data_IF_589260082779
#
_entry.id   IF_589260082779
#
_cell.length_a   1.000
_cell.length_b   1.000
_cell.length_c   1.000
_cell.angle_alpha   90.00
_cell.angle_beta   90.00
_cell.angle_gamma   90.00
#
_symmetry.space_group_name_H-M   'P 1'
#
loop_
_entity.id
_entity.type
_entity.pdbx_description
1 polymer ?
#
# COMPACT_ATOMS: atom_id res chain seq x y z
N UNK A 1 -18.57 -4.23 -7.07
CA UNK A 1 -18.06 -5.72 -6.70
C UNK A 1 -16.66 -5.69 -6.78
N UNK A 2 -16.43 -7.00 -5.81
CA UNK A 2 -15.14 -7.62 -5.80
C UNK A 2 -13.80 -7.26 -6.62
N UNK A 3 -13.99 -7.12 -7.95
CA UNK A 3 -13.35 -6.83 -9.07
C UNK A 3 -12.81 -5.58 -8.91
N UNK A 4 -13.80 -4.60 -8.79
CA UNK A 4 -13.14 -3.23 -8.55
C UNK A 4 -12.42 -3.05 -7.30
N UNK A 5 -12.19 -3.38 -6.37
CA UNK A 5 -11.47 -2.82 -5.22
C UNK A 5 -10.30 -4.23 -5.41
N UNK A 6 -10.60 -5.02 -6.01
CA UNK A 6 -9.41 -6.20 -6.19
C UNK A 6 -8.11 -5.49 -7.36
N UNK A 7 -8.77 -4.81 -8.22
CA UNK A 7 -8.20 -4.25 -9.64
C UNK A 7 -7.54 -2.38 -9.31
N UNK A 8 -8.10 -1.87 -8.14
CA UNK A 8 -7.33 -1.07 -7.65
C UNK A 8 -6.13 -0.90 -7.03
N UNK A 9 -6.16 -2.11 -5.72
CA UNK A 9 -5.19 -2.96 -5.33
C UNK A 9 -3.94 -3.29 -6.17
N UNK A 10 -4.66 -3.75 -7.07
CA UNK A 10 -3.74 -4.87 -7.89
C UNK A 10 -2.45 -4.03 -8.68
N UNK A 11 -3.23 -2.32 -9.07
CA UNK A 11 -2.28 -1.34 -9.65
C UNK A 11 -1.19 -1.28 -8.93
N UNK A 12 -2.00 -0.80 -7.17
CA UNK A 12 -0.64 -0.23 -6.21
C UNK A 12 0.23 -1.30 -6.11
N UNK A 13 0.24 -2.87 -5.83
CA UNK A 13 0.87 -3.75 -5.55
C UNK A 13 1.89 -3.75 -7.15
N UNK A 14 1.48 -3.36 -7.98
CA UNK A 14 2.12 -3.67 -9.31
C UNK A 14 3.22 -2.39 -9.37
N UNK A 15 2.43 -1.23 -9.54
CA UNK A 15 3.44 0.06 -9.15
C UNK A 15 4.94 0.03 -8.02
N UNK A 16 4.40 -0.79 -7.18
CA UNK A 16 5.07 -0.72 -5.84
C UNK A 16 6.26 -1.42 -6.36
N UNK A 17 6.06 -2.55 -7.10
CA UNK A 17 7.00 -3.87 -7.82
C UNK A 17 7.99 -3.09 -8.66
N UNK A 18 7.45 -2.10 -9.64
CA UNK A 18 8.06 -1.05 -10.42
C UNK A 18 9.07 -0.36 -9.90
N UNK A 19 9.11 0.33 -8.83
CA UNK A 19 9.57 1.40 -7.43
C UNK A 19 10.81 0.18 -7.16
N UNK A 20 10.54 -0.40 -6.76
CA UNK A 20 11.40 -1.58 -6.11
C UNK A 20 12.20 -2.03 -6.63
N UNK A 21 11.99 -2.35 -8.21
CA UNK A 21 12.83 -2.89 -9.34
C UNK A 21 13.83 -2.16 -9.92
N UNK A 22 13.26 -0.84 -10.09
CA UNK A 22 13.92 0.40 -10.61
C UNK A 22 15.11 0.89 -9.44
N UNK A 23 14.72 0.97 -7.86
CA UNK A 23 15.63 1.28 -6.96
C UNK A 23 16.69 -0.28 -6.59
N UNK A 24 16.51 -1.07 -6.93
CA UNK A 24 17.16 -2.30 -6.90
C UNK A 24 18.11 -2.45 -7.77
N UNK A 25 17.71 -1.88 -9.02
CA UNK A 25 18.47 -1.56 -10.13
C UNK A 25 19.90 0.02 -9.91
N UNK A 26 19.32 1.28 -9.45
CA UNK A 26 19.86 2.22 -8.84
C UNK A 26 21.57 1.98 -7.79
N UNK A 27 20.70 1.09 -7.10
CA UNK A 27 21.63 0.38 -6.02
C UNK A 27 22.81 -0.41 -6.10
N UNK A 28 22.58 -0.71 -7.16
CA UNK A 28 23.65 -2.00 -7.76
C UNK A 28 24.59 -0.94 -8.62
N UNK A 29 24.21 0.18 -8.97
CA UNK A 29 25.41 0.93 -9.73
C UNK A 29 25.93 2.20 -8.61
N UNK A 30 25.55 2.20 -7.69
CA UNK A 30 26.10 3.12 -6.42
C UNK A 30 26.78 2.54 -5.59
N UNK A 31 27.90 1.72 -6.27
CA UNK A 31 29.09 1.00 -4.90
C UNK A 31 28.61 1.67 -3.54
N UNK A 32 28.19 0.36 -2.56
CA UNK A 32 28.41 0.63 -1.23
C UNK A 32 28.67 -0.99 -1.00
N UNK A 33 30.19 -0.84 -0.29
CA UNK A 33 30.77 -2.25 -0.31
C UNK A 33 30.24 -2.84 0.80
N UNK A 34 28.92 -3.49 1.03
CA UNK A 34 28.03 -4.50 2.11
C UNK A 34 27.36 -5.22 1.38
N UNK A 35 28.22 -6.68 1.31
CA UNK A 35 27.86 -7.93 0.97
C UNK A 35 26.22 -7.59 0.38
N UNK A 36 25.80 -7.71 -0.77
CA UNK A 36 24.77 -8.47 -1.74
C UNK A 36 25.50 -9.93 -1.24
N UNK A 37 24.11 -10.15 -0.32
CA UNK A 37 24.79 -11.79 -0.28
C UNK A 37 23.92 -12.43 -1.67
N UNK A 38 24.64 -13.37 -2.58
CA UNK A 38 23.77 -14.13 -3.57
C UNK A 38 22.60 -14.86 -2.67
N UNK A 39 21.31 -13.97 -2.99
CA UNK A 39 20.06 -14.29 -2.30
C UNK A 39 19.35 -13.18 -2.20
N UNK A 40 18.36 -13.39 -3.89
CA UNK A 40 17.50 -12.48 -4.03
C UNK A 40 16.88 -10.91 -3.06
N UNK A 41 16.30 -10.62 -4.04
CA UNK A 41 15.27 -9.32 -2.85
C UNK A 41 14.58 -9.89 -2.01
N UNK A 42 14.76 -9.39 -1.11
CA UNK A 42 14.08 -9.65 0.26
C UNK A 42 12.93 -8.18 0.72
N UNK A 43 11.48 -8.90 0.57
CA UNK A 43 10.53 -7.83 0.62
C UNK A 43 9.54 -8.18 1.67
N UNK A 44 8.89 -7.36 2.46
CA UNK A 44 8.17 -7.61 3.66
C UNK A 44 6.70 -6.89 2.43
N UNK A 45 5.74 -7.74 2.99
CA UNK A 45 4.48 -7.16 2.85
C UNK A 45 3.94 -7.45 4.04
N UNK A 46 3.03 -6.13 4.19
CA UNK A 46 2.96 -5.90 6.07
C UNK A 46 1.73 -5.42 6.03
N UNK A 47 0.30 -6.07 6.85
CA UNK A 47 -0.59 -6.08 6.75
C UNK A 47 -1.17 -7.29 5.34
N UNK A 48 -0.60 -8.16 5.01
CA UNK A 48 -0.19 -8.59 3.34
C UNK A 48 -1.92 -9.53 3.23
N UNK A 49 -3.05 -9.30 4.33
CA UNK A 49 -4.24 -9.96 4.44
C UNK A 49 -4.10 -11.37 3.97
N UNK A 50 -5.59 -12.14 2.62
CA UNK A 50 -4.84 -13.18 1.97
C UNK A 50 -4.12 -13.45 0.96
N UNK A 51 -2.70 -12.91 1.03
CA UNK A 51 -1.85 -12.80 0.43
C UNK A 51 -1.50 -12.86 -1.00
N UNK A 52 -2.72 -12.30 -2.04
CA UNK A 52 -2.28 -12.15 -3.19
C UNK A 52 -1.75 -11.13 -3.68
N UNK A 53 -1.11 -9.80 -3.10
CA UNK A 53 -0.55 -8.79 -3.61
C UNK A 53 1.01 -9.56 -3.10
N UNK A 54 1.09 -10.24 -2.22
CA UNK A 54 2.23 -10.80 -1.94
C UNK A 54 2.90 -12.14 -3.15
N UNK A 55 1.62 -12.50 -3.90
CA UNK A 55 2.55 -13.36 -4.71
C UNK A 55 2.47 -12.48 -6.05
N UNK A 56 2.00 -11.17 -5.88
CA UNK A 56 1.72 -10.13 -6.97
C UNK A 56 3.45 -9.66 -7.25
N UNK A 57 3.55 -9.32 -5.80
CA UNK A 57 5.16 -9.09 -5.96
C UNK A 57 5.83 -9.74 -6.07
N UNK A 58 6.12 -10.97 -5.72
CA UNK A 58 7.00 -12.50 -5.76
C UNK A 58 7.09 -12.75 -7.05
N UNK A 59 5.70 -12.60 -8.02
CA UNK A 59 5.86 -12.52 -9.18
C UNK A 59 6.27 -11.97 -10.43
N UNK A 60 6.39 -10.27 -10.08
CA UNK A 60 6.87 -9.22 -10.68
C UNK A 60 8.38 -8.86 -10.52
N UNK A 61 8.34 -8.85 -9.53
CA UNK A 61 9.95 -8.38 -8.24
C UNK A 61 10.50 -9.58 -8.96
N UNK A 62 11.89 -9.54 -9.86
CA UNK A 62 12.70 -10.76 -10.19
C UNK A 62 13.69 -11.18 -8.67
N UNK A 63 13.34 -12.32 -8.86
CA UNK A 63 14.15 -13.16 -7.57
C UNK A 63 14.06 -13.10 -5.78
N UNK A 64 12.27 -11.69 -6.09
CA UNK A 64 12.37 -11.55 -4.56
C UNK A 64 11.40 -12.60 -3.97
N UNK A 65 12.29 -12.62 -2.49
CA UNK A 65 12.10 -13.54 -1.49
C UNK A 65 10.82 -12.83 -1.00
N UNK A 66 9.41 -13.08 -0.62
CA UNK A 66 8.59 -12.00 0.06
C UNK A 66 8.07 -12.95 1.59
N UNK A 67 8.11 -12.36 1.97
CA UNK A 67 7.41 -12.10 3.60
C UNK A 67 5.93 -11.52 3.87
N UNK A 68 5.27 -11.99 4.24
CA UNK A 68 3.82 -11.47 4.50
C UNK A 68 3.44 -11.83 5.56
N UNK A 69 3.12 -10.53 6.86
CA UNK A 69 3.20 -10.95 7.99
C UNK A 69 1.28 -10.03 8.08
N UNK A 70 0.68 -10.73 8.88
CA UNK A 70 -0.61 -10.07 9.50
C UNK A 70 -0.71 -10.58 10.66
N UNK A 71 -2.13 -10.11 11.90
CA UNK A 71 -2.35 -10.20 12.84
C UNK A 71 -3.16 -11.57 13.12
N UNK A 72 -4.00 -11.99 11.82
CA UNK A 72 -4.69 -13.04 12.05
C UNK A 72 -3.98 -14.25 11.13
N UNK A 73 -4.57 -14.67 12.25
CA UNK A 73 -3.81 -16.58 11.75
C UNK A 73 -4.59 -17.29 10.90
N UNK A 74 -5.76 -16.88 11.30
CA UNK A 74 -6.34 -17.93 9.51
C UNK A 74 -6.40 -17.40 8.28
N UNK A 75 -5.96 -15.84 8.12
CA UNK A 75 -5.34 -15.46 6.85
C UNK A 75 -4.33 -15.75 6.68
N UNK A 76 -3.25 -16.18 7.30
CA UNK A 76 -2.01 -16.80 7.51
C UNK A 76 -1.98 -17.96 7.49
N UNK A 77 -2.62 -18.91 7.62
CA UNK A 77 -2.75 -20.48 7.74
C UNK A 77 -3.58 -20.62 6.06
N UNK A 78 -4.69 -19.55 5.37
CA UNK A 78 -4.69 -19.29 4.01
C UNK A 78 -3.39 -19.39 3.03
N UNK A 79 -2.58 -18.00 3.50
CA UNK A 79 -1.87 -17.65 2.43
C UNK A 79 -0.76 -18.50 2.24
N UNK A 80 -0.54 -19.39 3.62
CA UNK A 80 0.59 -20.65 3.72
C UNK A 80 0.35 -21.70 2.45
N UNK A 81 -1.02 -22.05 2.56
CA UNK A 81 -1.92 -23.36 2.04
C UNK A 81 -1.80 -22.46 0.60
N UNK A 82 -2.03 -21.66 -0.29
CA UNK A 82 -2.63 -21.32 -1.43
C UNK A 82 -1.01 -20.68 -1.97
N UNK A 83 -0.12 -20.27 -1.00
CA UNK A 83 1.09 -19.38 -2.03
C UNK A 83 2.34 -20.16 -1.37
N UNK A 84 2.47 -21.16 -1.30
CA UNK A 84 3.51 -21.85 -0.67
C UNK A 84 5.01 -21.27 -0.75
N UNK A 85 5.14 -20.34 -1.77
CA UNK A 85 6.67 -19.67 -1.83
C UNK A 85 6.83 -18.58 -1.30
N UNK A 86 5.76 -18.25 -0.06
CA UNK A 86 5.26 -16.86 0.50
C UNK A 86 5.81 -17.20 1.56
N UNK A 87 6.31 -16.64 2.51
CA UNK A 87 7.08 -16.53 4.03
C UNK A 87 5.88 -16.01 4.64
N UNK A 88 5.02 -16.80 5.10
CA UNK A 88 3.71 -16.11 6.12
C UNK A 88 4.22 -16.51 7.32
N UNK A 89 4.01 -15.19 8.37
CA UNK A 89 3.80 -14.89 9.57
C UNK A 89 2.69 -14.62 10.15
N UNK A 90 2.57 -14.60 11.34
CA UNK A 90 1.39 -14.13 12.32
C UNK A 90 2.54 -12.74 13.22
N UNK A 91 1.89 -11.46 13.11
CA UNK A 91 2.33 -10.74 13.86
C UNK A 91 1.71 -9.13 14.14
N UNK A 92 2.56 -8.74 14.86
CA UNK A 92 1.85 -6.99 15.18
C UNK A 92 2.41 -6.23 14.82
N UNK A 93 1.96 -5.57 13.70
CA UNK A 93 2.89 -4.65 12.74
C UNK A 93 3.09 -3.31 13.12
N UNK A 94 2.94 -2.84 14.83
CA UNK A 94 3.29 -1.96 15.56
C UNK A 94 4.69 -2.78 16.28
N UNK A 95 5.01 -3.82 16.46
CA UNK A 95 6.26 -4.36 17.00
C UNK A 95 6.69 -5.51 16.19
N UNK A 96 7.41 -5.64 14.80
CA UNK A 96 7.82 -6.14 13.96
C UNK A 96 8.41 -7.41 14.52
N UNK A 97 8.59 -8.54 14.48
CA UNK A 97 9.40 -9.48 15.26
C UNK A 97 11.37 -9.43 14.24
N UNK A 98 11.11 -8.22 13.84
CA UNK A 98 12.69 -8.19 12.74
C UNK A 98 13.77 -7.50 13.07
N UNK A 99 14.72 -7.89 12.89
CA UNK A 99 16.15 -7.02 12.80
C UNK A 99 15.72 -5.77 12.14
N UNK A 100 16.57 -4.92 12.45
CA UNK A 100 16.65 -3.64 11.73
C UNK A 100 17.49 -3.61 10.50
N UNK A 101 16.72 -3.14 9.49
CA UNK A 101 17.68 -3.43 7.91
C UNK A 101 17.49 -4.64 7.49
N UNK A 102 16.96 -5.42 7.40
CA UNK A 102 16.85 -7.17 7.52
C UNK A 102 15.77 -6.91 6.11
N UNK A 103 14.92 -5.97 5.61
CA UNK A 103 14.38 -6.02 4.11
C UNK A 103 14.81 -5.05 3.30
N UNK A 104 14.90 -4.94 2.14
CA UNK A 104 15.53 -4.80 0.46
C UNK A 104 14.12 -3.66 0.47
N UNK A 105 13.18 -3.42 0.92
CA UNK A 105 11.62 -2.88 0.74
C UNK A 105 10.80 -3.70 1.48
N UNK A 106 9.79 -2.26 2.10
CA UNK A 106 8.40 -2.88 2.61
C UNK A 106 7.73 -2.50 1.81
N UNK A 107 6.20 -3.28 2.08
CA UNK A 107 5.12 -2.83 1.24
C UNK A 107 4.21 -2.90 2.11
N UNK A 108 3.44 -1.39 2.35
CA UNK A 108 1.98 -1.78 3.26
C UNK A 108 0.95 -1.01 2.50
N UNK A 109 -0.41 -1.45 1.69
CA UNK A 109 -1.33 -1.52 1.24
C UNK A 109 -2.62 -1.53 1.89
N UNK A 110 -3.53 -0.29 2.47
CA UNK A 110 -4.44 -0.42 2.84
C UNK A 110 -4.69 -0.59 4.42
N UNK A 111 -3.64 -0.33 5.08
CA UNK A 111 -3.57 -1.05 6.41
C UNK A 111 -3.16 0.04 7.63
N UNK A 112 -3.05 0.73 7.32
CA UNK A 112 -2.52 2.42 8.27
C UNK A 112 -3.86 2.80 9.28
N UNK A 113 -4.82 2.84 7.93
CA UNK A 113 -6.12 3.54 7.99
C UNK A 113 -6.66 2.62 9.73
N UNK A 114 -6.01 0.63 9.27
CA UNK A 114 -6.58 0.02 10.82
C UNK A 114 -6.02 0.24 11.98
N UNK A 115 -5.10 0.90 12.10
CA UNK A 115 -3.61 1.00 13.05
C UNK A 115 -3.82 1.76 13.74
N UNK A 116 -4.00 1.56 15.48
CA UNK A 116 -4.31 2.23 16.51
C UNK A 116 -3.29 3.35 16.74
N UNK A 117 -1.49 2.93 16.50
CA UNK A 117 -0.66 3.61 16.96
C UNK A 117 0.26 3.52 15.32
N UNK A 118 -0.62 4.57 14.10
CA UNK A 118 0.22 4.65 13.19
C UNK A 118 1.38 5.15 12.98
N UNK A 119 2.00 6.19 14.07
CA UNK A 119 3.31 6.53 14.13
C UNK A 119 4.37 5.37 14.77
N UNK A 120 4.04 4.35 15.36
CA UNK A 120 4.66 3.03 15.68
C UNK A 120 5.22 2.21 14.63
N UNK A 121 3.97 2.66 13.94
CA UNK A 121 3.93 1.33 12.94
C UNK A 121 4.80 1.55 11.64
N UNK A 122 4.34 3.15 11.44
CA UNK A 122 5.65 3.66 10.01
C UNK A 122 7.07 3.47 11.08
N UNK A 123 7.49 4.00 11.83
CA UNK A 123 8.66 3.26 12.80
C UNK A 123 9.19 2.20 12.55
N UNK A 124 8.18 1.42 12.69
CA UNK A 124 8.70 -0.27 12.57
C UNK A 124 9.08 -0.80 11.43
N UNK A 125 8.15 -0.31 10.10
CA UNK A 125 8.56 -0.75 8.75
C UNK A 125 9.65 0.61 8.09
N UNK A 126 10.24 1.60 8.26
CA UNK A 126 11.54 2.24 8.66
C UNK A 126 12.83 1.48 9.23
N UNK A 127 12.48 0.93 10.35
CA UNK A 127 13.34 0.46 11.27
C UNK A 127 13.41 -1.18 10.59
N UNK A 128 12.99 -1.71 9.74
CA UNK A 128 13.08 -3.04 9.30
C UNK A 128 13.53 -3.17 7.81
N UNK A 129 13.71 -1.41 7.39
CA UNK A 129 14.05 -1.64 5.41
C UNK A 129 15.33 -0.62 5.56
N UNK A 130 16.11 -1.19 4.84
CA UNK A 130 17.00 -0.66 4.32
C UNK A 130 16.92 0.37 2.85
N UNK A 131 16.03 0.01 2.05
CA UNK A 131 15.02 0.34 0.55
C UNK A 131 14.12 1.26 0.84
N UNK A 132 13.41 1.16 -0.13
CA UNK A 132 12.00 2.19 0.12
C UNK A 132 11.00 1.16 0.55
N UNK A 133 10.24 2.22 1.09
CA UNK A 133 9.49 1.93 2.19
C UNK A 133 7.98 2.59 1.42
N UNK A 134 6.72 1.74 1.39
CA UNK A 134 5.55 1.69 0.21
C UNK A 134 4.62 1.88 1.51
N UNK A 135 3.46 3.07 1.72
CA UNK A 135 2.93 2.74 2.40
C UNK A 135 1.29 3.24 1.62
N UNK A 136 0.18 2.77 1.44
CA UNK A 136 -1.16 3.11 0.66
C UNK A 136 -2.03 3.38 2.10
N UNK A 137 -2.75 4.43 1.96
CA UNK A 137 -4.48 4.21 2.78
C UNK A 137 -5.14 5.04 1.68
N UNK A 138 -6.60 5.06 2.16
CA UNK A 138 -7.71 5.86 1.20
C UNK A 138 -7.47 7.41 2.00
N UNK A 139 -7.81 8.17 1.15
CA UNK A 139 -7.57 9.64 0.48
C UNK A 139 -9.41 9.96 1.43
N UNK A 140 -9.08 9.98 3.10
CA UNK A 140 -10.10 10.56 3.41
C UNK A 140 -11.27 12.16 2.63
N UNK A 141 -10.82 12.92 1.81
CA UNK A 141 -12.02 14.04 1.23
C UNK A 141 -12.44 12.78 0.26
N UNK A 142 -12.11 11.79 -0.54
CA UNK A 142 -12.89 11.05 -1.35
C UNK A 142 -13.52 10.02 -0.55
N UNK A 143 -13.53 9.28 0.15
CA UNK A 143 -14.05 8.36 1.04
C UNK A 143 -14.88 8.70 2.25
N UNK A 144 -14.70 9.95 2.99
CA UNK A 144 -15.36 10.62 4.07
C UNK A 144 -15.63 11.69 3.52
N UNK A 145 -16.45 12.26 2.85
CA UNK A 145 -16.56 13.52 2.00
C UNK A 145 -17.31 14.62 2.96
N UNK A 146 -16.66 15.82 3.50
CA UNK A 146 -16.93 16.64 4.51
C UNK A 146 -16.62 16.23 5.76
N UNK A 147 -16.11 15.45 6.00
CA UNK A 147 -15.74 14.95 7.61
C UNK A 147 -14.45 15.46 8.10
N UNK A 148 -14.24 16.50 9.34
CA UNK A 148 -13.19 16.80 9.85
C UNK A 148 -12.12 16.12 10.19
N UNK A 149 -11.02 16.88 10.05
CA UNK A 149 -9.77 15.55 10.67
C UNK A 149 -9.66 15.25 12.33
N UNK A 150 -9.54 14.10 12.09
CA UNK A 150 -9.62 13.01 13.80
C UNK A 150 -11.58 12.82 13.74
N UNK A 151 -12.44 13.23 12.87
CA UNK A 151 -14.12 12.49 12.92
C UNK A 151 -13.60 11.08 12.69
N UNK A 152 -14.77 10.16 13.63
CA UNK A 152 -14.65 8.79 13.08
C UNK A 152 -14.78 8.75 11.60
N UNK A 153 -14.06 7.65 10.93
CA UNK A 153 -14.74 7.32 9.55
C UNK A 153 -16.04 6.92 8.98
N UNK A 154 -16.38 7.11 7.88
CA UNK A 154 -17.64 6.97 7.22
C UNK A 154 -17.89 5.07 7.40
N UNK A 155 -16.81 4.60 7.21
CA UNK A 155 -16.34 3.18 7.28
C UNK A 155 -16.24 2.75 8.33
N UNK A 156 -16.54 2.04 8.89
CA UNK A 156 -16.49 1.38 10.52
C UNK A 156 -15.41 0.99 10.82
N UNK A 157 -14.99 0.06 10.02
CA UNK A 157 -13.36 -0.65 10.14
C UNK A 157 -12.36 0.08 10.04
N UNK A 158 -12.65 1.77 9.73
CA UNK A 158 -11.49 2.76 9.91
C UNK A 158 -11.14 3.12 11.14
N UNK A 159 -10.03 3.12 11.55
CA UNK A 159 -9.78 3.41 12.94
C UNK A 159 -10.03 5.14 12.38
N UNK A 160 -9.03 5.35 11.60
CA UNK A 160 -9.01 6.66 10.88
C UNK A 160 -8.58 6.98 9.29
N UNK A 161 -8.69 7.89 8.99
CA UNK A 161 -8.42 7.79 7.28
C UNK A 161 -7.80 9.67 7.36
N UNK A 162 -6.66 9.83 6.57
CA UNK A 162 -5.61 11.06 6.22
C UNK A 162 -5.97 11.53 5.08
N UNK A 163 -6.11 13.25 5.46
CA UNK A 163 -5.71 14.25 4.05
C UNK A 163 -4.18 13.34 3.84
N UNK A 164 -3.70 14.35 2.73
CA UNK A 164 -2.19 14.73 2.23
C UNK A 164 -1.54 15.14 2.91
N UNK A 165 -2.10 16.32 3.81
CA UNK A 165 -1.26 16.88 4.82
C UNK A 165 -1.00 15.97 5.95
N UNK A 166 -1.98 15.73 6.61
CA UNK A 166 -1.63 14.60 7.73
C UNK A 166 -1.05 13.58 7.87
N UNK A 167 -1.00 12.87 6.32
CA UNK A 167 -0.33 11.27 6.58
C UNK A 167 1.15 12.30 5.78
N UNK A 168 1.38 12.86 5.31
CA UNK A 168 2.91 13.60 5.02
C UNK A 168 3.58 14.25 6.39
N UNK A 169 2.52 14.63 7.50
CA UNK A 169 3.03 15.36 8.81
C UNK A 169 3.23 14.01 9.26
N UNK A 170 2.69 12.44 9.67
CA UNK A 170 2.61 11.76 10.40
C UNK A 170 3.89 11.22 9.41
N UNK A 171 4.66 10.88 8.21
CA UNK A 171 5.47 10.24 8.36
C UNK A 171 6.42 11.19 8.44
N UNK A 172 6.79 12.63 8.31
CA UNK A 172 7.64 13.23 8.15
C UNK A 172 8.31 12.82 10.09
N UNK A 173 7.51 12.99 10.90
CA UNK A 173 7.28 12.63 12.46
C UNK A 173 8.00 10.91 12.56
N UNK A 174 7.86 10.27 11.58
CA UNK A 174 8.39 9.06 11.70
C UNK A 174 9.62 8.45 11.43
N UNK A 175 10.29 9.26 10.15
CA UNK A 175 11.31 9.53 9.70
C UNK A 175 12.17 10.33 10.54
N UNK A 176 12.07 11.48 11.22
CA UNK A 176 12.99 12.08 11.75
C UNK A 176 14.14 11.97 12.12
N UNK A 177 13.89 10.75 12.98
CA UNK A 177 15.25 10.14 13.55
C UNK A 177 16.21 9.45 13.46
N UNK A 178 15.58 8.88 12.03
CA UNK A 178 16.45 7.94 11.20
C UNK A 178 17.30 8.38 10.22
N UNK A 179 18.83 7.55 10.43
CA UNK A 179 19.92 7.75 9.28
C UNK A 179 19.29 7.80 8.17
N UNK A 180 19.50 8.96 7.69
CA UNK A 180 19.76 9.26 6.22
C UNK A 180 18.44 9.95 5.28
N UNK A 181 18.00 11.08 6.39
CA UNK A 181 16.90 12.27 5.67
C UNK A 181 16.36 11.63 4.62
N UNK A 182 15.19 10.23 4.46
CA UNK A 182 14.38 10.48 2.96
C UNK A 182 13.36 10.95 3.63
N UNK A 183 13.42 12.33 2.77
CA UNK A 183 11.53 12.83 2.67
C UNK A 183 10.86 12.02 1.65
N UNK A 184 9.62 11.74 2.55
CA UNK A 184 8.43 10.99 1.60
C UNK A 184 7.85 12.06 0.69
N UNK A 185 7.86 10.99 -0.48
CA UNK A 185 7.26 11.49 -1.71
C UNK A 185 5.70 10.62 -1.90
N UNK A 186 4.94 12.10 -2.17
CA UNK A 186 3.14 11.48 -2.20
C UNK A 186 2.92 11.50 -3.77
N UNK A 187 2.25 10.14 -3.60
CA UNK A 187 1.18 10.02 -4.96
C UNK A 187 0.08 9.71 -4.73
N UNK A 188 -0.85 9.87 -5.74
CA UNK A 188 -1.93 9.47 -6.14
C UNK A 188 -2.40 8.05 -6.59
N UNK A 189 -3.46 7.59 -5.86
CA UNK A 189 -4.22 6.60 -7.62
C UNK A 189 -5.30 7.42 -7.68
N UNK A 190 -5.69 7.58 -9.26
CA UNK A 190 -6.84 8.46 -9.50
C UNK A 190 -7.02 6.79 -10.63
N UNK A 191 -8.70 6.95 -11.27
CA UNK A 191 -9.35 6.82 -11.99
C UNK A 191 -8.27 7.29 -13.53
N UNK A 192 -8.50 5.80 -14.47
CA UNK A 192 -7.82 6.82 -15.70
C UNK A 192 -9.34 6.72 -16.35
N UNK A 193 -9.33 7.21 -17.93
CA UNK A 193 -10.24 8.07 -18.79
C UNK A 193 -11.82 7.04 -18.64
N UNK A 194 -11.52 5.71 -18.96
CA UNK A 194 -12.86 4.85 -18.94
C UNK A 194 -13.70 4.93 -17.58
N UNK A 195 -13.07 4.71 -16.37
CA UNK A 195 -13.50 4.95 -15.08
C UNK A 195 -14.65 6.37 -15.21
N UNK A 196 -13.37 7.20 -15.79
CA UNK A 196 -14.15 8.68 -15.20
C UNK A 196 -15.20 8.86 -16.16
N UNK A 197 -15.54 8.64 -17.62
CA UNK A 197 -16.14 8.53 -18.51
C UNK A 197 -17.26 8.21 -17.97
N UNK A 198 -17.48 7.30 -17.26
CA UNK A 198 -18.52 6.11 -16.83
C UNK A 198 -19.07 6.99 -15.30
N UNK A 199 -18.48 7.30 -14.81
CA UNK A 199 -18.53 8.41 -13.31
C UNK A 199 -19.31 9.88 -13.75
N UNK A 200 -18.66 9.94 -14.39
CA UNK A 200 -19.39 11.57 -15.21
C UNK A 200 -20.91 11.25 -16.18
N UNK A 201 -21.16 9.79 -16.09
CA UNK A 201 -22.24 9.79 -16.45
C UNK A 201 -23.56 9.14 -15.41
N UNK A 202 -22.39 8.58 -14.57
CA UNK A 202 -23.59 7.44 -13.61
C UNK A 202 -23.06 7.95 -12.35
N UNK A 203 -22.34 8.86 -11.90
CA UNK A 203 -21.69 8.91 -10.45
C UNK A 203 -20.54 8.09 -10.34
N UNK A 204 -20.66 8.42 -9.09
CA UNK A 204 -19.62 7.56 -7.87
C UNK A 204 -19.43 6.04 -8.00
N UNK A 205 -18.32 5.40 -8.97
CA UNK A 205 -18.85 4.11 -9.36
C UNK A 205 -18.39 3.19 -8.00
N UNK A 206 -17.49 4.20 -6.85
CA UNK A 206 -17.49 3.46 -5.23
C UNK A 206 -18.78 3.42 -4.65
N UNK A 207 -19.04 4.26 -4.55
CA UNK A 207 -20.34 4.72 -4.08
C UNK A 207 -21.60 3.42 -4.24
N UNK A 208 -21.49 3.48 -5.82
CA UNK A 208 -23.19 2.58 -6.30
C UNK A 208 -22.61 1.64 -6.37
N UNK A 209 -20.87 0.60 -5.97
CA UNK A 209 -20.82 -0.96 -5.52
C UNK A 209 -21.63 -0.91 -3.62
N UNK A 210 -20.79 -0.16 -3.41
CA UNK A 210 -21.69 -0.11 -1.81
C UNK A 210 -23.31 0.11 -1.68
N UNK A 211 -23.69 0.45 -2.39
CA UNK A 211 -25.11 0.59 -3.07
C UNK A 211 -25.67 -0.87 -3.16
N UNK A 212 -25.04 -1.61 -4.23
CA UNK A 212 -24.97 -2.51 -4.94
C UNK A 212 -25.64 -2.40 -5.94
N UNK A 213 -25.55 -1.20 -6.53
CA UNK A 213 -26.53 -0.62 -7.66
C UNK A 213 -25.84 -1.65 -9.11
N UNK A 214 -26.90 -2.41 -9.68
CA UNK A 214 -26.88 -3.57 -10.53
C UNK A 214 -25.87 -3.23 -11.66
N UNK A 215 -25.85 -2.05 -12.70
CA UNK A 215 -25.46 -1.28 -13.81
C UNK A 215 -23.80 -0.90 -13.21
N UNK A 216 -24.16 -0.34 -11.81
CA UNK A 216 -22.32 -0.33 -11.38
C UNK A 216 -21.80 -1.61 -11.45
N UNK A 217 -22.12 -2.76 -10.49
CA UNK A 217 -21.82 -4.45 -10.12
C UNK A 217 -21.71 -4.99 -12.16
N UNK A 218 -22.37 -4.28 -12.86
CA UNK A 218 -22.15 -5.37 -14.24
C UNK A 218 -20.76 -4.56 -14.95
N UNK A 219 -20.42 -2.96 -14.78
CA UNK A 219 -19.45 -2.68 -15.58
C UNK A 219 -18.42 -3.08 -14.53
N UNK A 220 -18.50 -3.03 -13.22
CA UNK A 220 -16.86 -3.42 -12.35
C UNK A 220 -16.52 -4.79 -12.98
N UNK A 221 -17.29 -5.68 -13.26
CA UNK A 221 -16.85 -7.14 -13.89
C UNK A 221 -15.60 -6.96 -14.75
N UNK A 222 -15.60 -5.59 -15.43
CA UNK A 222 -14.64 -5.70 -16.42
C UNK A 222 -13.36 -4.17 -16.32
N UNK A 223 -13.81 -4.30 -14.75
CA UNK A 223 -12.67 -3.11 -14.30
C UNK A 223 -11.39 -4.06 -14.11
N UNK A 224 -9.89 -3.37 -14.48
CA UNK A 224 -8.95 -4.29 -14.56
C UNK A 224 -7.88 -3.15 -13.86
N UNK A 225 -6.78 -3.97 -13.21
CA UNK A 225 -5.69 -2.64 -13.04
C UNK A 225 -5.07 -1.74 -13.80
N UNK A 226 -5.44 -1.65 -15.24
CA UNK A 226 -5.09 -0.73 -16.19
C UNK A 226 -6.21 0.31 -16.18
N UNK A 227 -7.10 -0.04 -15.50
CA UNK A 227 -8.27 1.22 -15.52
C UNK A 227 -7.74 2.16 -14.30
N UNK A 228 -6.73 2.18 -13.60
CA UNK A 228 -5.76 3.27 -12.45
C UNK A 228 -4.30 3.73 -13.04
N UNK A 229 -4.24 4.55 -12.70
CA UNK A 229 -3.27 5.49 -12.59
C UNK A 229 -2.40 5.59 -11.25
N UNK A 230 -0.96 5.83 -11.23
CA UNK A 230 -0.67 6.47 -9.78
C UNK A 230 0.22 7.78 -10.28
N UNK A 231 0.39 8.69 -10.39
CA UNK A 231 1.05 9.79 -10.15
C UNK A 231 1.50 10.96 -8.96
N UNK A 232 2.63 11.42 -8.79
CA UNK A 232 2.72 12.24 -8.01
C UNK A 232 1.71 13.57 -7.45
N UNK A 233 1.42 13.65 -6.47
CA UNK A 233 0.48 14.77 -5.74
C UNK A 233 0.80 15.85 -5.22
N UNK A 234 0.41 17.01 -5.13
CA UNK A 234 0.61 18.02 -4.18
C UNK A 234 -0.18 17.76 -3.00
N UNK A 235 0.08 18.64 -2.05
CA UNK A 235 -0.13 18.73 -0.48
C UNK A 235 -2.11 19.17 -0.84
N UNK A 236 -2.63 19.47 -1.72
CA UNK A 236 -4.01 20.39 -2.03
C UNK A 236 -5.09 19.19 -2.93
N UNK A 237 -4.56 18.03 -3.02
CA UNK A 237 -4.95 17.14 -4.24
C UNK A 237 -6.14 16.25 -3.07
N UNK A 238 -7.50 16.45 -3.42
CA UNK A 238 -8.60 15.96 -2.94
C UNK A 238 -9.19 14.73 -4.00
N UNK A 239 -8.65 15.17 -5.09
CA UNK A 239 -9.18 14.34 -5.95
C UNK A 239 -8.45 12.34 -6.03
N UNK A 240 -7.38 12.38 -5.60
CA UNK A 240 -7.01 11.08 -5.34
C UNK A 240 -7.96 10.26 -4.89
N UNK A 241 -8.12 8.59 -5.05
CA UNK A 241 -8.50 7.89 -4.05
C UNK A 241 -8.36 7.36 -3.25
N UNK A 242 -6.92 6.44 -3.43
CA UNK A 242 -5.87 6.25 -2.49
C UNK A 242 -4.37 7.38 -2.12
N UNK A 243 -4.08 7.66 -1.27
CA UNK A 243 -2.98 7.84 -0.87
C UNK A 243 -1.91 7.20 -1.09
N UNK A 244 -0.54 7.45 -1.75
CA UNK A 244 0.41 6.70 -1.45
C UNK A 244 1.72 7.32 -1.32
N UNK A 245 2.11 6.67 0.39
CA UNK A 245 3.94 7.48 0.44
C UNK A 245 4.76 6.62 0.00
N UNK A 246 6.16 7.08 -0.24
CA UNK A 246 7.84 6.65 -0.83
C UNK A 246 8.22 7.05 0.32
N UNK A 247 9.29 6.60 0.63
CA UNK A 247 10.27 7.12 1.22
C UNK A 247 11.47 6.00 1.47
#
# INVERSE_FOLDING_TARGET
>A
SENYWFARHEACYRWASAVVSSEAVSSSVRHRPHSIRPGGTIVLDAGSGEGYGSECLRSIIHDASVVAIDLDLQTMGHVRRTYPHVSALVGNLVALPFRDECFHASISLQVIEHIWDPLAFLRELDRCTQGPVIVSTPNRPVHSPGLPAGASPVNPFHVREFDVAELKSLLVQAVAHQRGHRSPTMYGLHHEQRLEQWENIHGSLPEQLIELDTEAMAFATSVTHSDFTIAPINDDDESAHDLIAVW
#
